data_IF_077188712282
#
_entry.id   IF_077188712282
#
_cell.length_a   1.000
_cell.length_b   1.000
_cell.length_c   1.000
_cell.angle_alpha   90.00
_cell.angle_beta   90.00
_cell.angle_gamma   90.00
#
_symmetry.space_group_name_H-M   'P 1'
#
loop_
_entity.id
_entity.type
_entity.pdbx_description
1 polymer ?
#
# COMPACT_ATOMS: atom_id res chain seq x y z
N UNK A 1 -27.67 -2.51 -17.97
CA UNK A 1 -27.51 -1.02 -17.12
C UNK A 1 -26.20 -0.95 -16.81
N UNK A 2 -25.76 0.85 -17.36
CA UNK A 2 -24.83 1.04 -17.43
C UNK A 2 -23.98 1.29 -15.68
N UNK A 3 -22.84 0.76 -15.85
CA UNK A 3 -22.00 1.09 -14.73
C UNK A 3 -22.21 2.52 -13.88
N UNK A 4 -22.78 2.16 -12.40
CA UNK A 4 -22.50 4.06 -11.81
C UNK A 4 -22.00 3.77 -10.70
N UNK A 5 -21.01 4.75 -10.05
CA UNK A 5 -20.58 4.93 -8.90
C UNK A 5 -21.91 5.11 -7.83
N UNK A 6 -22.21 4.78 -6.93
CA UNK A 6 -23.46 4.58 -5.96
C UNK A 6 -22.60 5.35 -5.05
N UNK A 7 -22.78 6.46 -4.22
CA UNK A 7 -22.26 6.82 -3.01
C UNK A 7 -22.69 6.29 -1.51
N UNK A 8 -21.88 5.89 -1.19
CA UNK A 8 -22.23 5.57 0.61
C UNK A 8 -23.37 5.71 1.53
N UNK A 9 -23.29 6.99 1.62
CA UNK A 9 -24.50 7.27 1.97
C UNK A 9 -25.82 7.54 1.22
N UNK A 10 -26.33 7.15 -0.05
CA UNK A 10 -26.89 6.53 -0.61
C UNK A 10 -27.46 5.22 -0.37
N UNK A 11 -26.52 4.34 -0.39
CA UNK A 11 -26.40 2.81 0.32
C UNK A 11 -27.40 3.27 2.02
N UNK A 12 -26.37 3.80 2.89
CA UNK A 12 -27.03 3.62 4.12
C UNK A 12 -28.39 4.15 4.02
N UNK A 13 -28.77 5.35 3.53
CA UNK A 13 -30.24 5.66 3.35
C UNK A 13 -31.29 4.50 2.67
N UNK A 14 -30.94 4.28 1.77
CA UNK A 14 -31.50 2.90 1.65
C UNK A 14 -31.88 1.89 2.14
N UNK A 15 -30.95 1.17 3.36
CA UNK A 15 -31.35 0.66 4.14
C UNK A 15 -31.81 1.51 5.24
N UNK A 16 -31.54 2.54 6.02
CA UNK A 16 -32.93 3.42 6.63
C UNK A 16 -34.12 3.07 6.39
N UNK A 17 -34.26 3.12 4.66
CA UNK A 17 -35.87 3.08 4.53
C UNK A 17 -36.21 2.00 4.67
N UNK A 18 -35.26 0.91 3.99
CA UNK A 18 -35.91 -0.84 4.66
C UNK A 18 -36.27 -0.65 5.80
N UNK A 19 -35.25 -0.74 6.47
CA UNK A 19 -35.45 -0.60 8.58
C UNK A 19 -36.78 -0.05 8.79
N UNK A 20 -37.36 0.81 8.16
CA UNK A 20 -38.68 2.04 8.58
C UNK A 20 -39.65 1.07 7.94
N UNK A 21 -39.50 0.31 7.03
CA UNK A 21 -40.46 -0.63 6.43
C UNK A 21 -41.28 -0.05 4.97
N UNK A 22 -40.45 0.55 4.18
CA UNK A 22 -40.30 1.07 3.23
C UNK A 22 -40.14 -0.16 2.19
N UNK A 23 -41.28 0.03 0.76
CA UNK A 23 -41.59 -1.52 -0.09
C UNK A 23 -40.35 -0.72 -1.16
N UNK A 24 -39.72 -2.62 -1.96
CA UNK A 24 -38.60 -1.88 -2.49
C UNK A 24 -38.78 -1.57 -3.55
N UNK A 25 -39.94 -1.50 -4.05
CA UNK A 25 -40.33 -0.41 -5.19
C UNK A 25 -40.34 1.20 -5.09
N UNK A 26 -40.96 1.98 -3.79
CA UNK A 26 -40.39 3.19 -3.27
C UNK A 26 -39.07 3.28 -2.85
N UNK A 27 -38.51 2.31 -2.65
CA UNK A 27 -36.84 2.32 -2.39
C UNK A 27 -36.05 2.62 -3.52
N UNK A 28 -36.41 1.49 -4.87
CA UNK A 28 -35.64 1.89 -5.85
C UNK A 28 -35.99 3.42 -6.55
N UNK A 29 -37.35 3.71 -6.49
CA UNK A 29 -37.74 4.60 -7.01
C UNK A 29 -37.25 6.11 -6.67
N UNK A 30 -37.01 6.08 -5.57
CA UNK A 30 -36.21 7.36 -4.46
C UNK A 30 -34.87 7.27 -5.18
N UNK A 31 -33.94 6.44 -5.01
CA UNK A 31 -32.52 6.06 -4.93
C UNK A 31 -31.99 5.52 -6.33
N UNK A 32 -32.96 5.32 -7.22
CA UNK A 32 -32.14 5.28 -8.43
C UNK A 32 -31.30 3.97 -9.08
N UNK A 33 -31.24 3.14 -7.94
CA UNK A 33 -30.37 1.63 -7.83
C UNK A 33 -31.49 0.36 -8.20
N UNK A 34 -30.23 -0.68 -8.83
CA UNK A 34 -31.23 -1.38 -8.88
C UNK A 34 -31.78 -2.52 -7.69
N UNK A 35 -32.74 -3.23 -8.08
CA UNK A 35 -33.10 -4.55 -6.98
C UNK A 35 -32.24 -5.16 -6.44
N UNK A 36 -31.08 -5.95 -7.75
CA UNK A 36 -30.19 -6.58 -7.18
C UNK A 36 -28.83 -5.33 -5.88
N UNK A 37 -28.66 -4.38 -6.45
CA UNK A 37 -28.01 -4.00 -5.58
C UNK A 37 -28.48 -3.33 -3.63
N UNK A 38 -29.93 -3.37 -3.90
CA UNK A 38 -30.55 -2.94 -2.72
C UNK A 38 -30.24 -4.65 -2.14
N UNK A 39 -30.50 -5.62 -2.17
CA UNK A 39 -30.25 -6.77 -1.75
C UNK A 39 -28.89 -7.26 -1.70
N UNK A 40 -27.67 -6.22 -2.54
CA UNK A 40 -26.31 -6.63 -2.09
C UNK A 40 -25.94 -6.19 -0.83
N UNK A 41 -26.68 -5.02 -0.67
CA UNK A 41 -26.19 -3.84 -0.04
C UNK A 41 -26.74 -4.02 1.40
N UNK A 42 -27.61 -5.00 1.50
CA UNK A 42 -28.94 -5.51 2.65
C UNK A 42 -28.15 -7.12 3.38
N UNK A 43 -27.32 -7.74 2.30
CA UNK A 43 -27.19 -8.54 2.66
C UNK A 43 -25.53 -8.42 3.18
N UNK A 44 -24.72 -7.75 2.49
CA UNK A 44 -23.47 -6.95 3.36
C UNK A 44 -23.54 -6.51 4.63
N UNK A 45 -24.48 -5.56 5.04
CA UNK A 45 -24.98 -5.23 6.17
C UNK A 45 -24.98 -5.84 7.32
N UNK A 46 -26.06 -7.60 6.83
CA UNK A 46 -25.99 -8.00 7.63
C UNK A 46 -25.05 -9.52 7.89
N UNK A 47 -23.95 -8.91 7.05
CA UNK A 47 -22.65 -10.37 7.16
C UNK A 47 -21.68 -8.90 8.09
N UNK A 48 -21.73 -7.60 7.78
CA UNK A 48 -20.09 -7.30 7.98
C UNK A 48 -20.81 -5.82 9.01
N UNK A 49 -21.97 -5.17 9.21
CA UNK A 49 -22.70 -4.22 9.69
C UNK A 49 -22.64 -2.62 9.31
N UNK A 50 -21.87 -3.01 8.12
CA UNK A 50 -22.01 -1.54 7.41
C UNK A 50 -22.00 -2.04 6.02
N UNK A 51 -22.40 -0.95 4.77
CA UNK A 51 -23.00 -0.84 3.46
C UNK A 51 -21.57 -0.50 2.80
N UNK A 52 -20.36 -0.43 3.41
CA UNK A 52 -19.35 0.15 2.75
C UNK A 52 -18.34 -0.54 2.03
N UNK A 53 -17.67 -1.13 1.57
CA UNK A 53 -16.66 -2.34 1.26
C UNK A 53 -16.05 -1.71 1.99
N UNK A 54 -14.55 -2.53 2.98
CA UNK A 54 -13.82 -2.49 3.56
C UNK A 54 -12.89 -2.31 2.23
N UNK A 55 -11.38 -1.44 2.42
CA UNK A 55 -10.79 -1.50 1.60
C UNK A 55 -9.84 -3.05 1.75
N UNK A 56 -10.02 -3.53 0.30
CA UNK A 56 -9.18 -5.08 0.43
C UNK A 56 -7.84 -4.89 0.73
N UNK A 57 -7.10 -5.17 2.40
CA UNK A 57 -5.69 -5.05 2.42
C UNK A 57 -5.08 -6.27 1.64
N UNK A 58 -4.22 -5.45 0.70
CA UNK A 58 -2.95 -6.11 0.14
C UNK A 58 -3.52 -6.33 -1.55
N UNK A 59 -4.41 -5.02 -2.16
CA UNK A 59 -4.55 -4.90 -3.22
C UNK A 59 -3.56 -4.31 -4.56
N UNK A 60 -2.71 -5.73 -4.94
CA UNK A 60 -1.30 -5.52 -5.66
C UNK A 60 -0.88 -6.08 -6.31
N UNK A 61 0.04 -6.54 -7.12
CA UNK A 61 0.72 -7.53 -7.21
C UNK A 61 1.79 -7.99 -6.18
N UNK A 62 1.90 -8.85 -5.82
CA UNK A 62 2.76 -9.25 -4.62
C UNK A 62 4.03 -8.61 -5.51
N UNK A 63 5.00 -8.07 -4.34
CA UNK A 63 5.93 -7.82 -4.53
C UNK A 63 7.51 -8.74 -4.64
N UNK A 64 8.32 -8.44 -5.47
CA UNK A 64 9.20 -9.28 -5.28
C UNK A 64 9.91 -10.16 -4.21
N UNK A 65 9.95 -8.62 -3.55
CA UNK A 65 11.16 -8.60 -2.26
C UNK A 65 10.14 -8.77 -1.10
N UNK A 66 10.78 -9.85 -0.24
CA UNK A 66 10.41 -9.87 1.21
C UNK A 66 10.02 -8.60 1.72
N UNK A 67 9.39 -8.70 3.13
CA UNK A 67 9.82 -7.75 4.07
C UNK A 67 11.09 -7.86 4.45
N UNK A 68 11.68 -8.96 4.57
CA UNK A 68 13.26 -9.42 5.13
C UNK A 68 14.27 -8.85 4.37
N UNK A 69 14.12 -9.26 2.91
CA UNK A 69 14.83 -8.74 2.16
C UNK A 69 14.91 -7.31 1.76
N UNK A 70 13.26 -6.34 2.03
CA UNK A 70 13.94 -4.73 2.27
C UNK A 70 14.96 -4.43 3.35
N UNK A 71 14.33 -5.11 4.82
CA UNK A 71 14.84 -4.85 5.87
C UNK A 71 16.48 -5.32 5.92
N UNK A 72 16.82 -6.26 5.12
CA UNK A 72 18.05 -6.50 4.69
C UNK A 72 19.04 -5.25 3.83
N UNK A 73 18.17 -4.88 2.76
CA UNK A 73 18.54 -3.96 1.44
C UNK A 73 18.77 -1.99 2.86
N UNK A 74 18.01 -2.29 3.84
CA UNK A 74 17.69 -0.89 4.75
C UNK A 74 18.97 -0.95 5.35
N UNK A 75 19.34 -2.03 5.92
CA UNK A 75 20.41 -2.31 7.04
C UNK A 75 21.92 -2.34 6.41
N UNK A 76 22.11 -2.96 5.08
CA UNK A 76 23.00 -2.83 4.24
C UNK A 76 23.53 -0.98 3.56
N UNK A 77 22.53 -0.34 3.42
CA UNK A 77 22.85 0.85 2.92
C UNK A 77 22.83 1.72 4.23
N UNK A 78 22.22 1.48 5.22
CA UNK A 78 22.93 2.11 6.67
C UNK A 78 24.37 1.92 7.38
N UNK A 79 24.67 0.27 6.90
CA UNK A 79 26.27 0.25 7.06
C UNK A 79 26.97 0.94 5.76
N UNK A 80 26.81 1.02 4.85
CA UNK A 80 27.76 1.04 3.60
C UNK A 80 26.81 1.79 2.76
N UNK A 81 27.06 3.45 2.79
CA UNK A 81 25.88 3.99 2.47
C UNK A 81 26.78 4.64 1.03
N UNK A 82 27.82 4.43 0.83
CA UNK A 82 28.46 4.78 -0.75
C UNK A 82 28.19 3.98 -1.67
N UNK A 83 27.35 2.79 -1.46
CA UNK A 83 27.14 1.76 -2.24
C UNK A 83 26.17 2.05 -3.41
N UNK A 84 26.46 1.62 -4.78
CA UNK A 84 25.56 1.76 -5.94
C UNK A 84 24.49 0.95 -5.74
N UNK A 85 23.45 1.12 -6.80
CA UNK A 85 22.08 0.71 -6.65
C UNK A 85 22.18 -0.87 -7.14
N UNK A 86 23.32 -1.23 -8.18
CA UNK A 86 23.89 -2.52 -8.83
C UNK A 86 24.35 -3.26 -7.93
N UNK A 87 25.21 -2.44 -7.04
CA UNK A 87 25.59 -3.21 -5.62
C UNK A 87 24.86 -4.06 -4.86
N UNK A 88 23.88 -3.38 -4.50
CA UNK A 88 22.93 -3.79 -3.80
C UNK A 88 22.40 -5.05 -4.49
N UNK A 89 21.96 -5.01 -5.81
CA UNK A 89 21.56 -5.77 -6.60
C UNK A 89 22.50 -7.26 -6.64
N UNK A 90 23.15 -6.86 -6.89
CA UNK A 90 24.36 -8.11 -6.95
C UNK A 90 24.05 -8.90 -5.65
N UNK A 91 24.27 -8.13 -4.64
CA UNK A 91 24.45 -8.90 -3.35
C UNK A 91 22.46 -9.63 -2.79
N UNK A 92 22.04 -8.66 -3.12
CA UNK A 92 20.67 -9.37 -3.08
C UNK A 92 20.14 -11.10 -4.26
N UNK A 93 20.85 -10.76 -5.58
CA UNK A 93 21.34 -12.43 -6.10
C UNK A 93 22.13 -12.81 -5.61
N UNK A 94 23.18 -12.77 -4.65
CA UNK A 94 24.77 -13.70 -4.25
C UNK A 94 23.71 -14.21 -3.12
N UNK A 95 23.38 -13.27 -2.11
CA UNK A 95 22.81 -13.84 -0.89
C UNK A 95 21.49 -14.25 -0.71
N UNK A 96 20.32 -13.68 -1.47
CA UNK A 96 19.07 -14.05 -1.39
C UNK A 96 18.65 -14.91 -2.52
N UNK A 97 19.40 -14.83 -3.70
CA UNK A 97 18.87 -15.18 -4.86
C UNK A 97 17.53 -14.75 -5.78
N UNK A 98 17.60 -13.28 -5.24
CA UNK A 98 16.52 -12.62 -5.61
C UNK A 98 17.31 -11.39 -6.96
N UNK A 99 16.53 -11.71 -8.49
CA UNK A 99 16.96 -10.96 -9.39
C UNK A 99 15.75 -9.69 -9.03
N UNK A 100 15.97 -8.89 -9.08
CA UNK A 100 15.57 -7.39 -9.01
C UNK A 100 15.96 -6.52 -9.93
N UNK A 101 14.97 -5.66 -10.81
CA UNK A 101 15.85 -4.56 -11.36
C UNK A 101 15.80 -3.44 -10.23
N UNK A 102 16.85 -2.57 -10.74
CA UNK A 102 17.25 -1.62 -10.21
C UNK A 102 16.29 -0.92 -9.89
N UNK A 103 15.40 0.11 -10.65
CA UNK A 103 14.16 0.89 -10.63
C UNK A 103 12.86 -0.06 -9.26
N UNK A 104 13.43 -1.09 -8.52
CA UNK A 104 12.24 -1.71 -7.90
C UNK A 104 13.40 -1.64 -6.71
N UNK A 105 14.97 -1.76 -6.72
CA UNK A 105 15.58 -1.09 -5.46
C UNK A 105 15.37 0.19 -4.90
N UNK A 106 15.02 1.32 -6.27
CA UNK A 106 15.39 2.80 -6.22
C UNK A 106 13.99 2.96 -5.27
N UNK A 107 12.84 2.09 -5.78
CA UNK A 107 11.42 2.40 -4.98
C UNK A 107 11.48 2.15 -3.66
N UNK A 108 11.67 0.52 -3.50
CA UNK A 108 12.44 0.59 -1.90
C UNK A 108 13.08 1.32 -0.80
N UNK A 109 14.41 1.95 -1.78
CA UNK A 109 14.32 3.15 -0.77
C UNK A 109 13.60 4.08 -0.44
N UNK A 110 13.25 5.11 -2.01
CA UNK A 110 12.22 5.46 -1.64
C UNK A 110 10.94 5.59 -1.25
N UNK A 111 10.52 4.51 -0.46
CA UNK A 111 9.37 3.84 -0.06
C UNK A 111 9.97 3.79 1.45
N UNK A 112 11.27 3.67 2.11
CA UNK A 112 11.81 3.50 3.12
C UNK A 112 12.12 5.26 3.89
N UNK A 113 12.02 5.94 2.78
CA UNK A 113 12.36 7.58 2.81
C UNK A 113 14.07 7.62 2.98
N UNK A 114 14.27 6.93 2.33
CA UNK A 114 16.42 6.73 2.00
C UNK A 114 16.08 8.42 0.85
N UNK A 115 16.01 9.55 0.26
CA UNK A 115 16.40 10.24 -0.55
C UNK A 115 17.79 10.52 -0.76
N UNK A 116 18.02 10.60 -1.89
CA UNK A 116 19.56 11.21 -2.43
C UNK A 116 20.31 11.51 -1.57
N UNK A 117 19.46 12.89 -0.69
CA UNK A 117 20.47 13.69 -0.12
C UNK A 117 20.65 13.47 1.40
N UNK A 118 19.66 11.93 2.04
CA UNK A 118 19.83 11.57 3.25
C UNK A 118 20.34 10.85 3.15
N UNK A 119 20.80 9.85 1.88
CA UNK A 119 22.00 8.98 1.74
C UNK A 119 23.41 9.65 1.52
N UNK A 120 23.21 10.81 1.19
CA UNK A 120 24.38 11.74 0.91
C UNK A 120 24.73 12.06 2.05
N UNK A 121 24.04 12.50 3.00
CA UNK A 121 24.73 13.08 4.11
C UNK A 121 24.42 11.95 4.89
N UNK A 122 24.54 10.95 5.00
CA UNK A 122 24.98 9.53 5.81
C UNK A 122 26.62 9.55 5.67
N UNK A 123 26.67 8.93 3.92
CA UNK A 123 27.55 8.91 3.51
C UNK A 123 28.72 9.91 4.04
N UNK A 124 28.27 11.10 4.04
CA UNK A 124 29.34 12.58 4.74
C UNK A 124 29.56 12.54 6.10
N UNK A 125 28.28 11.90 6.72
CA UNK A 125 28.79 11.35 8.38
C UNK A 125 30.09 10.35 8.19
N UNK A 126 29.45 9.43 8.12
CA UNK A 126 30.56 8.13 8.24
C UNK A 126 31.76 8.12 6.99
N UNK A 127 32.31 8.89 6.59
CA UNK A 127 33.35 9.11 5.81
C UNK A 127 34.77 9.14 6.46
N UNK A 128 35.78 7.98 6.34
CA UNK A 128 36.23 7.68 7.25
C UNK A 128 37.57 8.92 7.67
N UNK A 129 37.60 9.78 6.63
CA UNK A 129 38.33 10.78 7.24
C UNK A 129 37.93 11.54 8.58
N UNK A 130 36.56 11.56 8.64
CA UNK A 130 35.77 12.69 9.60
C UNK A 130 35.99 11.31 10.90
N UNK A 131 35.24 10.34 10.64
CA UNK A 131 35.78 9.14 11.43
C UNK A 131 36.88 9.18 12.38
N UNK A 132 37.95 9.13 11.55
CA UNK A 132 39.75 9.02 12.28
C UNK A 132 39.53 10.21 12.93
N UNK A 133 39.38 11.32 12.33
CA UNK A 133 39.48 12.52 13.20
C UNK A 133 38.62 12.79 14.30
N UNK A 134 37.72 12.12 14.61
CA UNK A 134 37.16 12.11 15.74
C UNK A 134 37.87 10.81 17.10
N UNK A 135 38.40 10.12 16.96
CA UNK A 135 38.97 9.22 17.92
C UNK A 135 40.48 10.08 18.01
N UNK A 136 40.81 10.67 17.90
CA UNK A 136 41.81 11.70 18.47
C UNK A 136 41.27 13.17 19.56
#
# INVERSE_FOLDING_TARGET
MVYRNISDDLKRTALHMRVRGDSPEEILCMTRFSLSTLYRNQRRFHLTGDVVKEPALGRGRPQKLLAADIAYLLSLAWHNPLKFLDEYQERLCHYHNITVCLATIHRVFEAAGYSIKKIMKMAKEKCPYKCASFIQ
#
